data_IF_520847540843
#
_entry.id   IF_520847540843
#
_cell.length_a   1.000
_cell.length_b   1.000
_cell.length_c   1.000
_cell.angle_alpha   90.00
_cell.angle_beta   90.00
_cell.angle_gamma   90.00
#
_symmetry.space_group_name_H-M   'P 1'
#
loop_
_entity.id
_entity.type
_entity.pdbx_description
1 polymer ?
#
# COMPACT_ATOMS: atom_id res chain seq x y z
N UNK A 1 -5.82 18.73 -21.90
CA UNK A 1 -6.24 17.95 -20.18
C UNK A 1 -7.49 16.81 -21.04
N UNK A 2 -7.17 15.98 -21.15
CA UNK A 2 -8.27 14.76 -21.72
C UNK A 2 -8.95 14.68 -20.41
N UNK A 3 -10.33 14.97 -20.85
CA UNK A 3 -11.28 14.29 -19.92
C UNK A 3 -11.35 12.98 -18.98
N UNK A 4 -11.02 12.30 -18.27
CA UNK A 4 -11.44 11.61 -17.64
C UNK A 4 -12.96 11.07 -17.35
N UNK A 5 -13.22 11.60 -18.74
CA UNK A 5 -14.79 11.62 -18.72
C UNK A 5 -15.32 9.96 -18.17
N UNK A 6 -16.00 9.63 -17.41
CA UNK A 6 -17.06 8.30 -17.26
C UNK A 6 -16.44 7.22 -17.65
N UNK A 7 -15.39 6.74 -17.59
CA UNK A 7 -14.59 4.97 -17.33
C UNK A 7 -16.86 4.75 -17.04
N UNK A 8 -17.46 4.02 -17.68
CA UNK A 8 -18.80 3.25 -16.93
C UNK A 8 -18.23 2.49 -15.81
N UNK A 9 -19.18 2.59 -14.86
CA UNK A 9 -19.19 1.07 -13.91
C UNK A 9 -18.90 -0.06 -14.59
N UNK A 10 -19.63 -0.36 -15.44
CA UNK A 10 -18.98 -2.05 -16.44
C UNK A 10 -17.64 -1.78 -16.43
N UNK A 11 -16.87 -0.97 -16.98
CA UNK A 11 -15.44 -1.09 -17.21
C UNK A 11 -15.04 -1.10 -16.03
N UNK A 12 -15.18 -0.68 -14.64
CA UNK A 12 -14.55 -0.43 -13.24
C UNK A 12 -15.15 -1.97 -12.87
N UNK A 13 -16.25 -2.55 -13.50
CA UNK A 13 -16.15 -3.96 -12.72
C UNK A 13 -15.47 -5.31 -13.57
N UNK A 14 -15.42 -4.89 -15.05
CA UNK A 14 -14.86 -6.00 -15.71
C UNK A 14 -13.58 -6.07 -15.47
N UNK A 15 -12.91 -4.49 -15.31
CA UNK A 15 -11.07 -4.32 -15.09
C UNK A 15 -10.89 -4.94 -13.71
N UNK A 16 -11.56 -4.70 -12.46
CA UNK A 16 -11.11 -5.30 -11.26
C UNK A 16 -11.56 -6.80 -11.13
N UNK A 17 -12.51 -6.91 -12.03
CA UNK A 17 -12.49 -8.40 -12.13
C UNK A 17 -11.63 -9.38 -12.29
N UNK A 18 -10.92 -8.65 -13.30
CA UNK A 18 -9.24 -9.52 -13.76
C UNK A 18 -8.06 -9.90 -12.49
N UNK A 19 -8.32 -9.17 -11.62
CA UNK A 19 -7.63 -8.96 -10.32
C UNK A 19 -8.03 -10.13 -9.61
N UNK A 20 -9.52 -10.22 -9.68
CA UNK A 20 -9.72 -11.85 -9.51
C UNK A 20 -10.30 -12.73 -9.50
N UNK A 21 -10.22 -12.65 -10.53
CA UNK A 21 -11.27 -13.87 -11.52
C UNK A 21 -10.25 -15.45 -11.27
N UNK A 22 -8.95 -15.46 -10.77
CA UNK A 22 -8.75 -17.08 -10.29
C UNK A 22 -9.30 -17.12 -9.06
N UNK A 23 -9.44 -16.31 -8.39
CA UNK A 23 -10.46 -16.64 -6.93
C UNK A 23 -11.93 -16.89 -6.97
N UNK A 24 -12.61 -16.26 -8.14
CA UNK A 24 -14.23 -16.16 -7.76
C UNK A 24 -14.81 -16.12 -9.62
N UNK A 25 -15.69 -16.76 -9.88
CA UNK A 25 -16.58 -16.69 -10.83
C UNK A 25 -16.96 -14.86 -11.54
N UNK A 26 -17.02 -14.80 -12.71
CA UNK A 26 -17.82 -13.74 -12.98
C UNK A 26 -19.06 -13.15 -12.52
N UNK A 27 -20.06 -14.02 -12.68
CA UNK A 27 -21.19 -14.48 -12.04
C UNK A 27 -21.45 -13.75 -10.59
N UNK A 28 -20.59 -14.47 -9.70
CA UNK A 28 -20.93 -14.37 -8.31
C UNK A 28 -20.02 -13.08 -7.96
N UNK A 29 -18.68 -12.63 -8.71
CA UNK A 29 -17.89 -11.22 -8.68
C UNK A 29 -18.85 -10.35 -9.06
N UNK A 30 -19.62 -10.17 -10.26
CA UNK A 30 -20.41 -8.83 -10.43
C UNK A 30 -21.85 -8.82 -8.99
N UNK A 31 -22.47 -9.79 -8.70
CA UNK A 31 -23.55 -9.60 -7.77
C UNK A 31 -22.66 -9.02 -6.56
N UNK A 32 -21.65 -9.43 -5.96
CA UNK A 32 -20.92 -9.41 -4.76
C UNK A 32 -20.57 -7.30 -4.77
N UNK A 33 -19.95 -7.38 -5.82
CA UNK A 33 -19.78 -5.91 -6.34
C UNK A 33 -20.64 -4.93 -6.68
N UNK A 34 -21.96 -5.44 -7.36
CA UNK A 34 -22.81 -4.29 -7.65
C UNK A 34 -23.84 -4.02 -6.51
N UNK A 35 -23.64 -4.69 -5.23
CA UNK A 35 -24.13 -5.04 -4.51
C UNK A 35 -23.68 -3.52 -3.64
N UNK A 36 -22.44 -3.36 -3.36
CA UNK A 36 -21.83 -2.12 -2.97
C UNK A 36 -22.83 -0.89 -3.47
N UNK A 37 -22.54 0.03 -2.61
CA UNK A 37 -23.15 1.48 -2.81
C UNK A 37 -22.17 2.20 -4.05
N UNK A 38 -22.80 2.70 -4.88
CA UNK A 38 -22.14 3.36 -6.24
C UNK A 38 -20.98 3.90 -5.71
N UNK A 39 -20.29 4.72 -4.66
CA UNK A 39 -19.30 5.49 -3.65
C UNK A 39 -18.12 3.82 -3.50
N UNK A 40 -18.81 2.97 -2.84
CA UNK A 40 -17.76 2.04 -2.62
C UNK A 40 -17.37 1.33 -3.86
N UNK A 41 -18.47 0.75 -4.69
CA UNK A 41 -18.31 0.41 -6.07
C UNK A 41 -16.98 0.89 -7.05
N UNK A 42 -16.93 2.26 -7.44
CA UNK A 42 -15.76 3.36 -7.69
C UNK A 42 -14.54 3.08 -6.78
N UNK A 43 -15.09 2.87 -5.17
CA UNK A 43 -13.06 2.85 -4.80
C UNK A 43 -13.04 1.79 -5.24
N UNK A 44 -13.81 0.10 -5.02
CA UNK A 44 -13.43 -0.89 -4.87
C UNK A 44 -12.31 -1.14 -6.50
N UNK A 45 -13.39 -0.67 -7.55
CA UNK A 45 -13.30 -0.30 -9.12
C UNK A 45 -11.46 0.12 -9.03
N UNK A 46 -11.60 1.17 -8.12
CA UNK A 46 -10.48 1.80 -8.47
C UNK A 46 -8.97 1.12 -7.61
N UNK A 47 -9.06 0.46 -6.49
CA UNK A 47 -8.30 -0.54 -5.85
C UNK A 47 -7.60 -1.61 -6.44
N UNK A 48 -8.90 -2.29 -7.38
CA UNK A 48 -8.71 -2.96 -7.89
C UNK A 48 -8.00 -2.97 -9.70
N UNK A 49 -8.15 -1.82 -10.04
CA UNK A 49 -7.32 -0.94 -11.31
C UNK A 49 -5.87 -0.78 -10.75
N UNK A 50 -5.66 -0.13 -9.65
CA UNK A 50 -4.13 0.25 -8.81
C UNK A 50 -3.41 -1.62 -8.67
N UNK A 51 -4.13 -2.24 -7.93
CA UNK A 51 -3.59 -3.48 -7.89
C UNK A 51 -2.93 -4.26 -9.03
N UNK A 52 -3.48 -3.96 -10.02
CA UNK A 52 -3.10 -4.62 -11.07
C UNK A 52 -1.95 -3.82 -11.75
N UNK A 53 -2.10 -2.52 -11.50
CA UNK A 53 -0.98 -2.52 -12.07
C UNK A 53 0.51 -2.32 -11.07
N UNK A 54 -0.02 -2.64 -9.77
CA UNK A 54 1.31 -2.92 -8.88
C UNK A 54 1.93 -4.24 -9.00
N UNK A 55 1.07 -5.11 -10.16
CA UNK A 55 1.34 -6.40 -10.42
C UNK A 55 1.99 -6.52 -11.58
N UNK A 56 2.18 -5.67 -12.69
CA UNK A 56 3.14 -5.06 -13.96
C UNK A 56 4.06 -4.66 -13.42
N UNK A 57 4.34 -4.03 -12.46
CA UNK A 57 5.46 -3.03 -12.01
C UNK A 57 6.16 -3.96 -10.93
N UNK A 58 6.05 -5.07 -10.47
CA UNK A 58 6.46 -6.15 -9.80
C UNK A 58 8.05 -6.75 -9.85
N UNK A 59 8.11 -7.03 -11.05
CA UNK A 59 9.43 -7.48 -11.62
C UNK A 59 10.36 -5.96 -12.17
N UNK A 60 9.59 -5.06 -12.14
CA UNK A 60 10.48 -3.94 -13.22
C UNK A 60 11.01 -3.12 -11.89
N UNK A 61 10.25 -2.37 -10.98
CA UNK A 61 10.43 -2.12 -9.59
C UNK A 61 9.67 -2.01 -8.45
N UNK A 62 9.91 -2.68 -7.63
CA UNK A 62 9.36 -3.71 -7.03
C UNK A 62 9.13 -2.49 -5.96
N UNK A 63 9.48 -1.14 -5.79
CA UNK A 63 9.47 0.14 -4.91
C UNK A 63 8.06 0.70 -5.22
N UNK A 64 8.12 0.74 -6.79
CA UNK A 64 6.89 1.10 -7.44
C UNK A 64 5.52 0.79 -6.83
N UNK A 65 6.07 -0.96 -7.34
CA UNK A 65 4.88 -1.98 -6.81
C UNK A 65 4.18 -1.94 -5.37
N UNK A 66 5.34 -1.96 -4.52
CA UNK A 66 4.97 -1.72 -3.26
C UNK A 66 4.17 -0.64 -2.50
N UNK A 67 3.90 0.81 -3.23
CA UNK A 67 3.81 1.92 -3.69
C UNK A 67 2.30 1.74 -3.73
N UNK A 68 2.05 0.86 -4.94
CA UNK A 68 0.86 0.77 -5.86
C UNK A 68 -0.15 -0.13 -4.81
N UNK A 69 0.63 -0.96 -4.53
CA UNK A 69 -0.48 -2.21 -2.94
C UNK A 69 -0.80 -0.86 -2.52
N UNK A 70 0.12 -0.45 -1.65
CA UNK A 70 -0.41 0.09 -0.49
C UNK A 70 -1.18 1.59 -0.73
N UNK A 71 -1.47 1.70 -1.98
CA UNK A 71 -2.55 2.96 -2.14
C UNK A 71 -3.69 2.25 -3.01
N UNK A 72 -3.90 1.00 -3.31
CA UNK A 72 -5.16 0.16 -3.32
C UNK A 72 -5.74 -0.17 -2.38
N UNK A 73 -4.84 -0.38 -1.14
CA UNK A 73 -5.94 -0.63 0.36
C UNK A 73 -6.23 1.12 0.62
N UNK A 74 -5.47 2.12 0.86
CA UNK A 74 -5.99 3.04 1.06
C UNK A 74 -7.50 4.04 0.81
N UNK A 75 -7.42 3.41 -0.61
CA UNK A 75 -8.70 3.44 -2.03
C UNK A 75 -9.63 3.04 -0.94
N UNK A 76 -9.44 1.83 -0.20
CA UNK A 76 -10.83 1.25 0.40
C UNK A 76 -11.28 1.27 1.82
N UNK A 77 -9.88 1.73 2.58
CA UNK A 77 -9.96 2.07 3.88
C UNK A 77 -10.53 3.07 4.34
N UNK A 78 -10.64 4.29 3.56
CA UNK A 78 -12.05 5.72 4.11
C UNK A 78 -11.00 6.10 4.48
N UNK A 79 -9.89 6.59 4.34
CA UNK A 79 -9.02 7.99 4.14
C UNK A 79 -9.85 9.17 3.99
N UNK A 80 -10.31 9.77 5.00
CA UNK A 80 -10.86 11.25 4.79
C UNK A 80 -9.62 12.37 4.46
N UNK A 81 -8.34 11.99 5.06
CA UNK A 81 -7.53 12.87 4.37
C UNK A 81 -6.97 13.12 3.11
N UNK A 82 -6.22 14.65 2.90
CA UNK A 82 -5.86 14.58 1.34
C UNK A 82 -4.46 13.91 1.75
N UNK A 83 -4.78 12.69 1.02
CA UNK A 83 -3.58 11.85 0.41
C UNK A 83 -2.72 12.79 -0.53
N UNK A 84 -1.54 12.53 -0.15
CA UNK A 84 -0.28 13.48 -0.37
C UNK A 84 -0.06 13.87 -1.95
N UNK A 85 -0.36 12.61 -2.78
CA UNK A 85 -0.92 13.41 -4.27
C UNK A 85 -1.66 14.71 -4.46
N UNK A 86 -2.83 14.36 -3.84
CA UNK A 86 -3.71 15.64 -4.01
C UNK A 86 -3.23 16.58 -3.21
N UNK A 87 -2.54 16.50 -2.57
CA UNK A 87 -2.37 17.96 -1.47
C UNK A 87 -0.88 18.53 -2.12
N UNK A 88 -0.15 17.55 -3.08
CA UNK A 88 1.26 17.79 -3.99
C UNK A 88 0.76 18.93 -4.96
N UNK A 89 0.10 18.57 -5.73
CA UNK A 89 -0.81 18.68 -6.99
C UNK A 89 -1.63 19.91 -6.72
N UNK A 90 -2.66 20.21 -5.11
CA UNK A 90 -2.91 21.52 -5.37
C UNK A 90 -2.42 22.41 -4.66
N UNK A 91 -0.80 22.00 -3.46
CA UNK A 91 -0.13 23.15 -3.18
C UNK A 91 1.19 23.58 -3.80
N UNK A 92 1.48 22.55 -4.82
CA UNK A 92 3.04 22.67 -5.33
C UNK A 92 3.15 22.16 -6.78
N UNK A 93 1.99 21.95 -7.33
CA UNK A 93 2.45 21.80 -9.16
C UNK A 93 2.92 22.78 -9.42
N UNK A 94 3.07 24.16 -9.54
CA UNK A 94 3.26 25.38 -9.95
C UNK A 94 4.65 25.21 -9.68
N UNK A 95 4.88 24.93 -8.47
CA UNK A 95 6.61 24.77 -7.54
C UNK A 95 7.11 23.46 -8.92
N UNK A 96 7.03 22.80 -9.08
CA UNK A 96 7.58 21.65 -9.41
C UNK A 96 7.42 22.22 -11.20
N UNK A 97 6.69 22.02 -11.90
CA UNK A 97 6.33 22.39 -13.26
C UNK A 97 7.72 22.66 -14.10
N UNK A 98 8.81 23.82 -13.31
CA UNK A 98 9.72 24.52 -13.92
C UNK A 98 11.31 23.63 -13.05
N UNK A 99 10.98 22.57 -12.48
CA UNK A 99 12.44 22.18 -11.92
C UNK A 99 12.77 21.23 -12.85
N UNK A 100 14.52 21.01 -12.85
CA UNK A 100 14.64 19.88 -12.96
C UNK A 100 14.69 18.79 -12.32
N UNK A 101 14.67 17.08 -12.61
CA UNK A 101 14.97 16.18 -12.21
C UNK A 101 15.22 16.45 -10.57
N UNK A 102 16.52 16.77 -10.63
CA UNK A 102 17.02 16.93 -9.34
C UNK A 102 16.66 17.64 -8.22
N UNK A 103 16.02 18.71 -8.67
CA UNK A 103 15.01 19.95 -7.97
C UNK A 103 14.07 19.15 -7.89
N UNK A 104 13.36 18.47 -8.61
CA UNK A 104 12.08 17.96 -7.95
C UNK A 104 12.41 17.01 -6.75
N UNK A 105 13.51 16.35 -6.69
CA UNK A 105 13.62 15.53 -5.66
C UNK A 105 13.66 16.44 -4.29
N UNK A 106 14.62 17.34 -3.96
CA UNK A 106 14.74 18.34 -3.20
C UNK A 106 13.57 19.02 -2.69
N UNK A 107 12.54 19.39 -3.83
CA UNK A 107 11.32 19.76 -3.38
C UNK A 107 10.52 18.79 -3.12
N UNK A 108 10.26 17.77 -3.48
CA UNK A 108 9.41 16.84 -2.86
C UNK A 108 9.68 16.59 -1.44
N UNK A 109 10.88 16.63 -1.28
CA UNK A 109 11.78 16.48 0.36
C UNK A 109 11.27 17.26 1.41
N UNK A 110 11.36 18.34 1.43
CA UNK A 110 10.94 19.61 1.83
C UNK A 110 8.78 19.55 1.92
N UNK A 111 8.64 19.58 0.47
CA UNK A 111 7.23 19.78 0.71
C UNK A 111 6.85 18.24 1.16
N UNK A 112 6.95 17.46 1.32
CA UNK A 112 7.03 16.57 2.24
C UNK A 112 6.76 16.86 3.52
N UNK A 113 7.69 17.67 4.17
CA UNK A 113 7.66 17.78 5.90
C UNK A 113 6.69 18.67 6.15
N UNK A 114 6.53 19.70 4.59
CA UNK A 114 5.33 20.74 4.62
C UNK A 114 3.76 20.19 5.19
N UNK A 115 3.92 19.06 4.31
CA UNK A 115 3.15 18.21 4.23
C UNK A 115 2.63 17.54 5.59
N UNK A 116 3.53 16.95 6.34
CA UNK A 116 3.84 16.19 7.46
C UNK A 116 3.36 16.91 8.55
N UNK A 117 3.43 18.32 8.68
CA UNK A 117 3.23 19.22 9.33
C UNK A 117 1.81 20.09 9.53
N UNK A 118 1.49 19.63 8.26
CA UNK A 118 0.29 20.86 7.69
C UNK A 118 -1.10 19.38 7.85
N UNK A 119 -0.97 18.28 8.08
CA UNK A 119 -1.63 17.18 8.45
C UNK A 119 -2.31 16.70 9.82
N UNK A 120 -2.49 17.04 10.71
CA UNK A 120 -2.38 16.49 12.09
C UNK A 120 -3.28 14.79 12.16
N UNK A 121 -4.49 14.50 11.32
CA UNK A 121 -4.90 13.56 11.20
C UNK A 121 -4.16 12.35 10.50
N UNK A 122 -2.67 12.60 9.93
CA UNK A 122 -2.22 11.22 9.79
C UNK A 122 -2.38 9.93 10.27
N UNK A 123 -2.45 9.57 11.63
CA UNK A 123 -2.49 8.54 12.74
C UNK A 123 -3.95 7.75 11.84
N UNK A 124 -4.84 8.50 11.43
CA UNK A 124 -5.95 8.14 11.22
C UNK A 124 -6.01 7.56 9.43
N UNK A 125 -4.97 7.43 8.56
CA UNK A 125 -4.86 6.54 7.32
C UNK A 125 -3.56 5.80 7.96
N UNK A 126 -3.01 5.54 8.11
CA UNK A 126 -2.02 4.43 8.58
C UNK A 126 -2.38 3.82 9.69
N UNK A 127 -3.52 4.19 10.63
CA UNK A 127 -4.49 3.50 11.12
C UNK A 127 -5.34 3.08 10.39
N UNK A 128 -6.39 3.01 9.85
CA UNK A 128 -6.97 2.38 8.72
C UNK A 128 -6.48 1.73 7.65
N UNK A 129 -5.64 1.78 7.39
CA UNK A 129 -4.75 0.96 6.79
C UNK A 129 -4.54 -0.15 6.89
N UNK A 130 -3.66 0.05 8.21
CA UNK A 130 -3.24 -1.59 9.40
C UNK A 130 -4.44 -1.77 9.72
N UNK A 131 -5.63 -1.29 10.40
CA UNK A 131 -7.40 -2.32 10.90
C UNK A 131 -7.46 -2.60 9.15
N UNK A 132 -7.96 -2.09 8.34
CA UNK A 132 -8.18 -2.82 7.44
C UNK A 132 -7.60 -4.33 7.15
N UNK A 133 -6.30 -4.11 6.75
CA UNK A 133 -5.26 -5.75 6.71
C UNK A 133 -5.49 -6.41 7.63
N UNK A 134 -5.83 -5.56 8.95
CA UNK A 134 -5.88 -6.66 10.33
C UNK A 134 -7.18 -7.35 9.86
N UNK A 135 -8.16 -6.39 9.83
CA UNK A 135 -9.67 -6.90 9.30
C UNK A 135 -9.99 -8.10 8.55
N UNK A 136 -8.98 -7.81 7.16
CA UNK A 136 -9.48 -8.46 5.89
C UNK A 136 -8.30 -9.22 5.30
N UNK A 137 -7.45 -9.45 6.38
CA UNK A 137 -6.10 -10.54 5.38
C UNK A 137 -6.56 -11.65 6.40
N UNK A 138 -6.30 -13.15 5.88
CA UNK A 138 -6.54 -14.25 5.97
C UNK A 138 -5.38 -14.78 6.88
N UNK A 139 -5.57 -15.60 8.30
CA UNK A 139 -5.02 -15.85 8.91
C UNK A 139 -3.86 -16.71 8.73
N UNK A 140 -3.73 -17.39 7.36
CA UNK A 140 -2.17 -18.02 6.68
C UNK A 140 -1.47 -16.97 6.08
N UNK A 141 -2.01 -15.97 5.79
CA UNK A 141 -0.88 -14.63 5.31
C UNK A 141 -0.48 -13.77 6.17
N UNK A 142 -0.68 -13.83 7.61
CA UNK A 142 -0.39 -13.12 8.78
C UNK A 142 1.07 -13.84 9.26
N UNK A 143 1.26 -14.58 8.38
CA UNK A 143 2.83 -14.59 8.57
C UNK A 143 4.07 -14.28 7.61
N UNK A 144 4.34 -13.18 7.59
CA UNK A 144 5.60 -12.34 7.17
C UNK A 144 6.75 -13.05 6.54
N UNK A 145 7.32 -13.06 5.02
CA UNK A 145 8.46 -13.32 5.28
C UNK A 145 9.71 -13.22 5.83
N UNK A 146 9.87 -12.37 6.91
CA UNK A 146 10.81 -11.10 7.69
C UNK A 146 11.28 -12.07 8.73
N UNK A 147 12.47 -11.56 9.11
CA UNK A 147 13.17 -12.09 10.25
C UNK A 147 13.72 -10.79 11.12
N UNK A 148 13.05 -10.69 12.42
CA UNK A 148 13.34 -9.96 13.27
C UNK A 148 14.53 -10.33 14.34
N UNK A 149 15.78 -9.47 14.34
CA UNK A 149 16.96 -9.37 15.05
C UNK A 149 17.06 -8.75 16.24
N UNK A 150 15.91 -7.84 16.37
CA UNK A 150 15.21 -6.70 17.71
C UNK A 150 14.34 -6.59 17.72
N UNK A 151 13.90 -6.49 18.75
CA UNK A 151 12.72 -5.93 19.27
C UNK A 151 11.57 -6.80 19.51
N UNK A 152 10.67 -6.13 20.09
CA UNK A 152 9.02 -7.35 20.18
C UNK A 152 8.13 -6.60 19.86
N UNK A 153 6.88 -7.52 19.05
CA UNK A 153 5.73 -7.27 18.36
C UNK A 153 5.25 -8.48 17.98
N UNK A 154 3.65 -8.06 17.16
CA UNK A 154 3.30 -9.00 16.02
C UNK A 154 3.87 -9.06 14.54
N UNK A 155 3.90 -10.20 14.59
CA UNK A 155 5.04 -9.79 13.13
C UNK A 155 4.02 -9.50 11.93
N UNK A 156 3.03 -9.55 12.04
CA UNK A 156 2.00 -9.42 10.81
C UNK A 156 1.89 -7.58 10.81
N UNK A 157 1.85 -6.93 11.91
CA UNK A 157 2.03 -5.56 12.25
C UNK A 157 3.33 -5.15 11.95
N UNK A 158 4.24 -5.57 12.24
CA UNK A 158 5.63 -5.10 12.45
C UNK A 158 5.77 -5.26 10.69
N UNK A 159 5.77 -6.37 9.67
CA UNK A 159 5.25 -6.36 8.29
C UNK A 159 5.07 -5.10 7.40
N UNK A 160 3.45 -5.14 8.07
CA UNK A 160 2.64 -4.07 7.51
C UNK A 160 2.85 -2.81 7.63
N UNK A 161 3.76 -2.33 8.71
CA UNK A 161 4.52 -0.98 8.67
C UNK A 161 5.73 -0.82 8.49
N UNK A 162 6.95 -1.95 7.90
CA UNK A 162 7.62 -1.60 7.45
C UNK A 162 7.48 -0.91 5.79
N UNK A 163 6.16 -2.04 5.42
CA UNK A 163 5.60 -1.89 3.84
C UNK A 163 5.23 -0.39 3.29
N UNK A 164 4.23 0.06 5.01
CA UNK A 164 3.50 1.32 4.24
C UNK A 164 4.84 1.86 4.98
N UNK A 165 5.90 1.96 5.42
CA UNK A 165 7.29 2.91 6.11
C UNK A 165 7.53 3.92 5.05
N UNK A 166 7.87 1.84 4.26
CA UNK A 166 8.87 2.15 2.87
C UNK A 166 8.21 2.78 2.17
N UNK A 167 7.43 3.00 1.44
CA UNK A 167 6.51 4.41 0.98
C UNK A 167 6.45 5.60 1.37
N UNK A 168 5.44 5.62 2.14
CA UNK A 168 4.86 6.94 2.82
C UNK A 168 6.11 7.66 3.79
N UNK A 169 7.25 7.06 3.85
CA UNK A 169 8.39 7.91 4.36
C UNK A 169 9.14 8.06 3.14
N UNK A 170 9.09 9.81 2.75
CA UNK A 170 9.51 10.46 1.71
C UNK A 170 11.22 10.37 2.04
N UNK A 171 11.35 10.56 2.90
CA UNK A 171 12.80 10.38 3.30
C UNK A 171 13.74 9.17 2.56
N UNK A 172 12.63 8.05 2.52
CA UNK A 172 13.78 6.97 1.94
C UNK A 172 13.72 6.76 0.57
N UNK A 173 12.77 7.78 -0.33
CA UNK A 173 13.05 8.14 -1.49
C UNK A 173 14.01 9.05 -2.52
N UNK A 174 14.37 9.85 -1.19
CA UNK A 174 15.29 11.05 -1.71
C UNK A 174 16.44 10.59 -1.01
N UNK A 175 16.92 9.89 -0.50
CA UNK A 175 18.51 9.67 0.39
C UNK A 175 18.40 10.54 1.63
N UNK A 176 17.90 11.14 2.07
CA UNK A 176 17.84 11.93 3.34
C UNK A 176 17.32 10.48 4.78
N UNK A 177 18.11 10.07 4.99
CA UNK A 177 17.97 8.99 6.01
C UNK A 177 17.70 7.62 5.95
N UNK A 178 19.00 7.15 5.52
CA UNK A 178 19.30 5.78 5.17
C UNK A 178 18.71 3.89 5.64
N UNK A 179 17.43 4.60 5.66
CA UNK A 179 16.68 3.60 4.93
C UNK A 179 17.24 2.62 3.63
N UNK A 180 18.51 2.64 3.73
CA UNK A 180 19.17 2.04 2.11
C UNK A 180 18.86 0.66 2.67
N UNK A 181 18.42 -0.23 1.86
CA UNK A 181 18.90 -1.67 1.85
C UNK A 181 20.14 -1.75 1.88
N UNK A 182 21.16 -1.91 2.57
CA UNK A 182 22.82 -2.17 2.50
C UNK A 182 22.34 -2.66 0.59
N UNK A 183 23.19 -1.38 -0.15
CA UNK A 183 23.14 -2.13 -1.47
C UNK A 183 23.96 -3.90 -1.79
N UNK A 184 24.31 -3.99 -0.67
CA UNK A 184 24.78 -5.42 -0.70
C UNK A 184 24.15 -6.53 0.10
N UNK A 185 23.51 -7.27 -0.05
CA UNK A 185 22.53 -8.24 0.96
C UNK A 185 23.55 -8.53 2.42
N UNK A 186 23.34 -8.61 3.33
CA UNK A 186 23.99 -8.81 4.71
C UNK A 186 23.57 -10.70 4.45
N UNK A 187 24.39 -11.74 4.53
CA UNK A 187 24.21 -13.20 4.65
C UNK A 187 24.26 -13.31 6.48
N UNK A 188 22.78 -13.90 5.88
CA UNK A 188 22.20 -14.77 7.41
C UNK A 188 23.00 -15.56 8.09
N UNK A 189 23.61 -15.60 9.55
CA UNK A 189 25.26 -16.44 9.59
C UNK A 189 23.94 -17.90 9.85
N UNK A 190 22.67 -17.92 9.80
CA UNK A 190 22.11 -19.22 10.39
C UNK A 190 21.89 -19.73 9.06
N UNK A 191 21.75 -19.19 8.40
CA UNK A 191 20.75 -19.94 6.88
C UNK A 191 22.23 -20.00 5.70
N UNK A 192 23.51 -18.91 6.11
CA UNK A 192 23.59 -18.43 4.67
C UNK A 192 23.27 -17.96 3.48
N UNK A 193 22.12 -17.37 3.38
CA UNK A 193 21.42 -17.06 2.42
C UNK A 193 21.46 -15.42 2.11
N UNK A 194 21.63 -14.91 0.59
CA UNK A 194 21.92 -13.49 0.92
C UNK A 194 20.58 -12.69 1.71
N UNK A 195 20.53 -11.61 2.53
CA UNK A 195 18.96 -11.14 2.79
C UNK A 195 19.30 -9.36 2.60
N UNK A 196 18.56 -8.58 2.65
CA UNK A 196 18.59 -7.35 2.37
C UNK A 196 18.13 -6.92 3.59
N UNK A 197 18.95 -6.10 4.49
CA UNK A 197 18.40 -5.51 5.41
C UNK A 197 18.31 -4.28 5.60
N UNK A 198 16.49 -3.98 6.03
CA UNK A 198 15.86 -3.19 6.21
C UNK A 198 16.29 -2.60 7.64
N UNK A 199 17.55 -1.68 7.35
CA UNK A 199 17.53 -0.59 8.45
C UNK A 199 16.42 0.29 8.76
N UNK A 200 15.65 0.58 8.90
CA UNK A 200 14.34 1.48 8.90
C UNK A 200 15.22 2.77 10.12
N UNK A 201 15.60 3.95 9.90
CA UNK A 201 16.12 4.57 11.08
C UNK A 201 14.84 5.28 11.19
N UNK A 202 13.89 5.46 11.08
CA UNK A 202 12.73 5.88 11.74
C UNK A 202 11.89 4.77 12.26
N UNK A 203 12.05 3.47 12.12
CA UNK A 203 11.84 2.72 13.00
C UNK A 203 12.44 2.28 14.43
N UNK A 204 13.85 2.65 14.01
CA UNK A 204 15.10 2.59 14.65
C UNK A 204 14.83 3.80 15.50
N UNK A 205 14.67 4.56 15.47
CA UNK A 205 13.86 5.79 16.76
C UNK A 205 12.85 5.96 17.37
N UNK A 206 11.62 5.25 16.57
CA UNK A 206 10.63 5.00 17.42
C UNK A 206 10.22 3.45 17.91
N UNK A 207 10.84 2.33 17.36
CA UNK A 207 10.81 0.70 17.97
C UNK A 207 12.15 0.25 18.79
N UNK A 208 13.56 0.50 17.69
CA UNK A 208 14.42 -0.01 18.31
C UNK A 208 14.66 -1.27 16.74
N UNK A 209 13.73 -1.38 16.52
CA UNK A 209 13.68 -3.25 15.59
C UNK A 209 14.34 -2.92 14.40
N UNK A 210 15.32 -4.17 14.17
CA UNK A 210 15.90 -4.80 13.31
C UNK A 210 15.26 -5.89 12.28
N UNK A 211 14.89 -5.43 10.85
CA UNK A 211 14.10 -6.39 10.32
C UNK A 211 14.66 -6.72 8.68
N UNK A 212 15.37 -8.04 8.98
CA UNK A 212 15.62 -8.31 7.77
C UNK A 212 14.34 -9.16 6.74
N UNK A 213 14.69 -8.91 5.52
CA UNK A 213 13.66 -9.00 4.25
C UNK A 213 14.60 -9.64 3.32
N UNK A 214 13.49 -10.81 2.18
CA UNK A 214 14.15 -10.33 0.96
C UNK A 214 13.28 -9.56 0.12
N UNK A 215 13.29 -8.73 -0.46
CA UNK A 215 12.63 -7.89 -1.18
C UNK A 215 11.59 -8.36 -2.07
N UNK A 216 12.35 -9.30 -3.12
CA UNK A 216 11.09 -10.46 -3.85
C UNK A 216 10.05 -10.69 -3.20
N UNK A 217 10.25 -11.61 -2.10
CA UNK A 217 9.29 -12.60 -1.12
C UNK A 217 8.68 -11.52 -0.93
N UNK A 218 9.12 -10.68 -0.18
CA UNK A 218 8.25 -9.65 0.88
C UNK A 218 6.94 -8.86 -0.14
N UNK A 219 7.74 -8.30 -1.35
CA UNK A 219 6.88 -7.99 -2.06
C UNK A 219 5.98 -8.85 -2.74
N UNK A 220 5.90 -10.11 -2.88
CA UNK A 220 4.94 -11.31 -2.97
C UNK A 220 4.11 -11.13 -2.14
N UNK A 221 4.60 -11.76 -1.20
CA UNK A 221 3.76 -11.91 0.42
C UNK A 221 2.64 -10.77 0.57
N UNK A 222 3.27 -9.69 0.27
CA UNK A 222 2.50 -8.00 0.51
C UNK A 222 1.34 -8.15 -0.81
N UNK A 223 1.64 -8.63 -2.03
CA UNK A 223 0.75 -8.67 -3.06
C UNK A 223 -0.66 -9.56 -2.95
N UNK A 224 0.56 -10.63 -2.30
CA UNK A 224 -1.13 -11.46 -2.05
C UNK A 224 -1.95 -11.08 -0.79
N UNK A 225 -1.44 -11.04 0.37
CA UNK A 225 -2.03 -10.32 1.24
C UNK A 225 -3.09 -9.36 1.24
N UNK A 226 -2.66 -8.33 -0.08
CA UNK A 226 -3.55 -7.05 -0.47
C UNK A 226 -4.90 -7.87 -1.56
N UNK A 227 -4.37 -9.01 -1.94
CA UNK A 227 -5.34 -9.31 -3.21
C UNK A 227 -6.30 -9.69 -1.92
N UNK A 228 -5.77 -10.60 -1.58
CA UNK A 228 -6.64 -11.34 -0.46
C UNK A 228 -7.83 -10.86 0.42
N UNK A 229 -7.04 -9.84 0.93
CA UNK A 229 -7.62 -8.65 1.77
C UNK A 229 -8.91 -7.99 0.80
N UNK A 230 -8.29 -7.37 -0.24
CA UNK A 230 -9.69 -6.85 -1.05
C UNK A 230 -10.79 -7.73 -1.05
N UNK A 231 -10.44 -9.21 -1.81
CA UNK A 231 -11.56 -9.90 -1.58
C UNK A 231 -12.31 -10.74 -0.46
N UNK A 232 -11.68 -10.34 0.43
CA UNK A 232 -12.81 -10.64 1.82
C UNK A 232 -13.36 -9.20 2.10
N UNK A 233 -12.64 -8.32 2.27
CA UNK A 233 -13.29 -6.78 1.77
C UNK A 233 -14.63 -6.93 0.90
N UNK A 234 -14.52 -7.69 -0.37
CA UNK A 234 -15.76 -7.89 -1.21
C UNK A 234 -16.43 -8.57 -0.79
N UNK A 235 -16.19 -9.62 0.06
CA UNK A 235 -17.28 -10.55 0.50
C UNK A 235 -18.29 -10.43 2.02
N UNK A 236 -17.13 -9.45 2.91
CA UNK A 236 -18.37 -9.38 4.18
C UNK A 236 -18.54 -8.40 3.99
N UNK A 237 -18.41 -7.16 3.50
CA UNK A 237 -19.16 -6.19 3.50
C UNK A 237 -20.82 -6.21 3.05
N UNK A 238 -20.70 -7.83 1.79
CA UNK A 238 -21.99 -7.81 1.57
C UNK A 238 -22.81 -8.45 2.52
N UNK A 239 -22.15 -9.46 3.21
CA UNK A 239 -22.68 -9.63 4.52
C UNK A 239 -23.39 -9.10 5.70
N UNK A 240 -22.37 -7.88 6.19
CA UNK A 240 -22.98 -7.47 6.90
C UNK A 240 -24.59 -5.95 6.47
N UNK A 241 -24.66 -5.30 5.12
CA UNK A 241 -25.62 -5.26 4.80
C UNK A 241 -27.15 -6.09 5.00
N UNK A 242 -26.76 -7.24 4.56
CA UNK A 242 -27.91 -8.41 5.14
C UNK A 242 -28.59 -7.98 6.39
N UNK A 243 -27.53 -7.93 7.45
CA UNK A 243 -27.85 -7.87 8.51
C UNK A 243 -28.04 -7.32 9.15
N UNK A 244 -28.16 -5.35 8.26
CA UNK A 244 -28.45 -4.55 9.23
C UNK A 244 -30.26 -3.61 8.34
N UNK A 245 -31.08 -4.96 7.47
CA UNK A 245 -32.18 -4.45 7.06
C UNK A 245 -32.95 -5.87 7.90
N UNK A 246 -32.43 -6.17 9.14
CA UNK A 246 -33.35 -7.46 10.28
C UNK A 246 -33.51 -6.19 11.00
#
# INVERSE_FOLDING_TARGET
>A
MEDFGAMSMERFMKDSYKAFGDIIDEERFNKLFSSFSIQKQKQFGRAGFVYQRALKCKSCDPDISIALLCSAIETVSGGTGVIFKDWLLNNKLGELANKSESQIGECLNRTYQEYLSAEENREGIAYKFRKFLNDYCPENLKKPPIKVYKGQGDLFDIAVRVMYARFRSLFLHTGIGYGGITNQPYIDEETGEPVHMIAIPLLLKVDGKYVGVELTKITEWFADVVKQSLFQYLQKEVGKQFSTMQ
#
